data_IF_652409144312
#
_entry.id   IF_652409144312
#
_cell.length_a   1.000
_cell.length_b   1.000
_cell.length_c   1.000
_cell.angle_alpha   90.00
_cell.angle_beta   90.00
_cell.angle_gamma   90.00
#
_symmetry.space_group_name_H-M   'P 1'
#
loop_
_entity.id
_entity.type
_entity.pdbx_description
1 polymer ?
#
# COMPACT_ATOMS: atom_id res chain seq x y z
N UNK A 1 -1.19 -7.13 -10.84
CA UNK A 1 -1.20 -7.11 -9.17
C UNK A 1 -1.94 -6.45 -8.66
N UNK A 2 -2.71 -5.28 -8.91
CA UNK A 2 -3.79 -5.01 -7.88
C UNK A 2 -4.87 -6.19 -7.88
N UNK A 3 -5.94 -6.44 -9.25
CA UNK A 3 -6.91 -8.14 -9.24
C UNK A 3 -6.45 -9.23 -7.74
N UNK A 4 -4.89 -9.38 -7.96
CA UNK A 4 -4.66 -10.67 -6.68
C UNK A 4 -4.46 -9.82 -5.37
N UNK A 5 -4.23 -8.90 -5.06
CA UNK A 5 -4.50 -7.91 -3.45
C UNK A 5 -6.23 -8.17 -3.61
N UNK A 6 -6.60 -7.33 -4.52
CA UNK A 6 -8.38 -7.61 -4.20
C UNK A 6 -8.90 -9.11 -3.97
N UNK A 7 -8.57 -9.94 -5.11
CA UNK A 7 -9.10 -11.58 -4.60
C UNK A 7 -8.55 -11.61 -3.62
N UNK A 8 -7.62 -11.52 -2.93
CA UNK A 8 -7.00 -12.42 -1.81
C UNK A 8 -8.16 -11.45 -0.42
N UNK A 9 -7.73 -10.30 -0.53
CA UNK A 9 -8.29 -9.47 0.87
C UNK A 9 -9.67 -9.20 0.81
N UNK A 10 -9.98 -8.81 -0.49
CA UNK A 10 -11.51 -8.51 -0.65
C UNK A 10 -12.13 -6.97 -0.31
N UNK A 11 -12.20 -6.77 0.58
CA UNK A 11 -13.38 -5.20 0.78
C UNK A 11 -12.05 -5.36 1.64
N UNK A 12 -10.96 -5.75 2.31
CA UNK A 12 -10.23 -5.20 3.39
C UNK A 12 -9.14 -4.14 1.94
N UNK A 13 -8.83 -4.60 1.22
CA UNK A 13 -8.25 -3.60 0.08
C UNK A 13 -8.62 -3.11 -0.96
N UNK A 14 -9.17 -1.65 -0.92
CA UNK A 14 -9.34 -1.00 -1.69
C UNK A 14 -8.58 -0.43 -2.73
N UNK A 15 -8.99 -0.62 -4.10
CA UNK A 15 -8.06 0.03 -5.27
C UNK A 15 -8.49 1.46 -4.93
N UNK A 16 -7.71 2.71 -4.69
CA UNK A 16 -7.61 4.25 -5.07
C UNK A 16 -7.64 4.69 -6.29
N UNK A 17 -6.34 4.18 -6.99
CA UNK A 17 -6.31 3.92 -8.39
C UNK A 17 -4.97 3.22 -9.32
N UNK A 18 -5.17 2.61 -10.16
CA UNK A 18 -3.92 2.31 -11.07
C UNK A 18 -3.64 3.61 -12.00
N UNK A 19 -2.29 3.57 -12.04
CA UNK A 19 -1.57 4.59 -13.24
C UNK A 19 -0.31 3.49 -13.64
N UNK A 20 0.20 3.66 -14.52
CA UNK A 20 1.61 3.05 -15.53
C UNK A 20 2.20 3.20 -14.31
N UNK A 21 2.65 1.49 -14.10
CA UNK A 21 3.71 1.44 -12.83
C UNK A 21 3.37 2.13 -11.22
N UNK A 22 1.89 2.15 -10.72
CA UNK A 22 1.74 3.27 -9.83
C UNK A 22 0.35 2.36 -9.31
N UNK A 23 0.53 1.95 -8.47
CA UNK A 23 -0.82 1.05 -7.70
C UNK A 23 -1.15 1.93 -6.11
N UNK A 24 -2.33 2.56 -5.98
CA UNK A 24 -2.57 2.97 -4.51
C UNK A 24 -3.41 2.15 -4.03
N UNK A 25 -3.51 1.06 -3.07
CA UNK A 25 -4.26 0.46 -2.04
C UNK A 25 -4.23 0.72 -0.86
N UNK A 26 -5.76 1.77 -0.39
CA UNK A 26 -6.18 2.06 0.86
C UNK A 26 -6.65 0.76 1.77
N UNK A 27 -6.33 0.84 3.27
CA UNK A 27 -6.97 -0.46 3.69
C UNK A 27 -7.18 0.08 5.24
N UNK A 28 -7.78 -0.53 6.51
CA UNK A 28 -7.75 -0.20 7.62
C UNK A 28 -6.51 -0.45 8.20
N UNK A 29 -6.01 0.54 9.45
CA UNK A 29 -4.54 -0.24 10.25
C UNK A 29 -4.98 -1.45 10.52
N UNK A 30 -5.73 -2.04 10.85
CA UNK A 30 -5.82 -3.74 11.76
C UNK A 30 -5.31 -4.36 10.36
N UNK A 31 -5.43 -4.42 9.09
CA UNK A 31 -5.54 -5.42 8.11
C UNK A 31 -3.96 -4.69 7.39
N UNK A 32 -3.24 -4.18 7.85
CA UNK A 32 -2.17 -3.68 6.90
C UNK A 32 -0.83 -4.40 7.03
N UNK A 33 -0.84 -5.04 7.70
CA UNK A 33 0.61 -6.30 7.96
C UNK A 33 0.17 -7.06 7.13
N UNK A 34 -0.86 -7.78 7.38
CA UNK A 34 -1.23 -8.78 6.18
C UNK A 34 -1.45 -8.67 5.29
N UNK A 35 -1.86 -7.59 4.57
CA UNK A 35 -1.73 -7.05 3.46
C UNK A 35 0.03 -6.65 2.40
N UNK A 36 0.40 -5.87 3.75
CA UNK A 36 2.10 -5.56 3.56
C UNK A 36 2.66 -7.27 2.99
N UNK A 37 2.39 -8.03 4.28
CA UNK A 37 3.28 -9.22 3.99
C UNK A 37 2.80 -9.88 2.50
N UNK A 38 1.50 -10.16 2.62
CA UNK A 38 1.45 -10.79 1.10
C UNK A 38 2.21 -9.57 -0.48
N UNK A 39 2.31 -8.61 0.27
CA UNK A 39 2.61 -8.00 -1.10
C UNK A 39 4.71 -7.88 -1.14
N UNK A 40 4.85 -7.92 0.21
CA UNK A 40 6.16 -8.58 0.26
C UNK A 40 6.48 -9.95 -0.20
N UNK A 41 5.84 -11.06 0.06
CA UNK A 41 6.26 -12.85 -0.32
C UNK A 41 5.39 -12.89 -1.76
N UNK A 42 4.52 -12.57 -1.70
CA UNK A 42 3.77 -13.19 -3.02
C UNK A 42 4.04 -12.40 -4.41
N UNK A 43 3.91 -11.15 -3.93
CA UNK A 43 3.95 -10.02 -5.26
C UNK A 43 5.55 -9.24 -5.23
N UNK A 44 6.55 -10.13 -4.40
CA UNK A 44 8.02 -9.44 -4.31
C UNK A 44 8.60 -8.38 -4.79
N UNK A 45 7.48 -7.32 -3.64
CA UNK A 45 7.54 -6.28 -3.40
C UNK A 45 8.62 -6.09 -2.10
N UNK A 46 9.78 -6.12 -2.40
CA UNK A 46 10.63 -6.55 -0.96
C UNK A 46 11.51 -5.57 -0.39
N UNK A 47 11.00 -4.30 -0.68
CA UNK A 47 11.74 -2.97 -0.49
C UNK A 47 11.12 -2.00 0.10
N UNK A 48 10.71 -1.24 1.44
CA UNK A 48 10.33 -0.01 1.47
C UNK A 48 10.65 0.85 0.68
N UNK A 49 10.57 1.31 -0.08
CA UNK A 49 11.07 2.53 -0.27
C UNK A 49 10.87 3.91 0.65
N UNK A 50 10.15 4.51 0.87
CA UNK A 50 9.85 5.24 2.28
C UNK A 50 8.27 5.31 3.03
N UNK A 51 8.26 5.90 3.70
CA UNK A 51 6.62 6.44 4.28
C UNK A 51 6.64 7.53 4.75
N UNK A 52 5.81 7.83 4.42
CA UNK A 52 4.65 9.59 4.86
C UNK A 52 3.65 9.74 5.30
N UNK A 53 3.65 10.63 5.99
CA UNK A 53 2.63 10.92 6.60
C UNK A 53 1.89 12.40 6.42
N UNK A 54 0.38 12.45 6.39
CA UNK A 54 -0.23 13.20 5.73
C UNK A 54 -1.46 13.67 6.72
N UNK A 55 -1.31 15.07 7.70
CA UNK A 55 -2.08 14.94 7.99
C UNK A 55 -3.22 16.14 7.95
N UNK A 56 -4.13 15.57 8.19
CA UNK A 56 -5.61 15.51 8.00
C UNK A 56 -6.52 16.16 8.99
N UNK A 57 -6.26 18.14 9.28
CA UNK A 57 -7.06 18.28 10.13
C UNK A 57 -8.33 18.65 10.43
N UNK A 58 -8.72 18.76 9.12
CA UNK A 58 -10.08 18.69 9.32
C UNK A 58 -11.26 17.56 9.47
N UNK A 59 -10.82 16.17 8.74
CA UNK A 59 -11.09 14.80 9.13
C UNK A 59 -10.50 14.38 10.50
N UNK A 60 -9.66 14.37 11.32
CA UNK A 60 -9.34 14.62 12.32
C UNK A 60 -8.30 13.18 12.17
N UNK A 61 -7.76 13.00 11.12
CA UNK A 61 -7.21 11.85 10.41
C UNK A 61 -5.89 12.09 10.17
N UNK A 62 -4.60 11.14 10.64
CA UNK A 62 -3.66 11.21 9.85
C UNK A 62 -3.72 10.02 8.92
N UNK A 63 -2.81 10.29 8.03
CA UNK A 63 -2.68 8.98 6.69
C UNK A 63 -1.25 8.74 6.48
N UNK A 64 -0.84 7.94 6.78
CA UNK A 64 0.47 6.72 7.12
C UNK A 64 0.52 6.45 5.39
N UNK A 65 1.35 6.27 4.41
CA UNK A 65 1.75 5.92 3.07
C UNK A 65 3.09 5.21 2.88
N UNK A 66 2.96 4.03 2.63
CA UNK A 66 4.15 3.26 2.76
C UNK A 66 4.54 2.81 1.20
N UNK A 67 5.32 2.97 0.28
CA UNK A 67 5.47 3.45 -1.10
C UNK A 67 6.54 1.84 -0.99
N UNK A 68 6.06 0.91 -1.63
CA UNK A 68 6.85 -0.30 -1.86
C UNK A 68 7.28 -0.72 -3.31
N UNK A 69 8.58 -1.03 -3.03
CA UNK A 69 8.82 -1.21 -4.50
C UNK A 69 9.66 -2.58 -4.35
N UNK A 70 10.82 -3.50 -5.44
CA UNK A 70 11.71 -4.18 -5.07
C UNK A 70 13.16 -3.90 -5.67
N UNK A 71 14.42 -4.18 -4.94
CA UNK A 71 15.20 -4.19 -5.25
C UNK A 71 15.79 -5.59 -6.15
N UNK A 72 15.09 -6.65 -5.75
CA UNK A 72 15.59 -7.70 -6.01
C UNK A 72 15.12 -8.72 -7.19
N UNK A 73 13.79 -7.84 -7.78
CA UNK A 73 13.28 -8.39 -9.08
C UNK A 73 13.54 -6.87 -9.92
N UNK A 74 14.29 -7.04 -11.10
CA UNK A 74 14.35 -6.06 -11.83
C UNK A 74 13.16 -5.56 -12.74
N UNK A 75 12.70 -6.51 -12.36
CA UNK A 75 11.30 -6.69 -13.93
C UNK A 75 10.33 -5.53 -13.38
N UNK A 76 10.26 -5.36 -11.71
CA UNK A 76 9.50 -4.96 -10.78
C UNK A 76 10.10 -3.13 -10.44
N UNK A 77 11.22 -3.27 -10.58
CA UNK A 77 12.13 -2.20 -10.50
C UNK A 77 11.93 -0.98 -10.53
N UNK A 78 10.81 -0.74 -11.54
CA UNK A 78 10.36 0.89 -11.90
C UNK A 78 8.41 0.87 -11.09
N UNK A 79 8.14 -0.42 -10.67
CA UNK A 79 6.89 0.05 -10.49
C UNK A 79 6.64 -0.02 -8.61
N UNK A 80 5.48 0.73 -8.64
CA UNK A 80 5.41 1.08 -6.85
C UNK A 80 3.81 0.85 -6.50
N UNK A 81 3.75 0.22 -5.21
CA UNK A 81 2.48 -0.01 -4.56
C UNK A 81 2.70 1.18 -3.21
N UNK A 82 1.67 2.20 -3.58
CA UNK A 82 1.49 3.10 -2.36
C UNK A 82 0.57 2.11 -1.05
N UNK A 83 0.82 1.64 -0.52
CA UNK A 83 -0.52 0.95 0.70
C UNK A 83 -0.46 2.21 1.76
N UNK A 84 -1.59 2.52 2.17
CA UNK A 84 -1.80 3.80 2.59
C UNK A 84 -3.06 3.42 3.88
N UNK A 85 -3.11 3.89 5.08
CA UNK A 85 -4.21 3.60 5.75
C UNK A 85 -4.35 5.20 6.92
N UNK A 86 -5.30 5.39 6.94
CA UNK A 86 -6.08 6.61 8.25
C UNK A 86 -6.11 5.98 9.36
N UNK A 87 -5.39 6.84 10.40
CA UNK A 87 -6.02 6.30 11.76
C UNK A 87 -6.13 7.85 12.00
N UNK A 88 -7.15 7.63 13.72
CA UNK A 88 -7.33 9.09 14.15
C UNK A 88 -5.80 9.22 14.74
N UNK A 89 -6.07 11.42 14.76
CA UNK A 89 -5.08 12.18 14.77
C UNK A 89 -4.89 12.39 16.03
N UNK A 90 -5.55 11.77 17.39
CA UNK A 90 -5.94 12.11 18.72
C UNK A 90 -5.75 10.18 19.08
#
# INVERSE_FOLDING_TARGET
>A
MADKIVSKFGQKAVIDYIRTNRIRVNTKKEDILDIAYFIRDELKFDHAESVGGVDYPDSKEIEVVYHLGSYTDEQLGNKIIALATKVPRE
#
